data_IF_058241785311
#
_entry.id   IF_058241785311
#
_cell.length_a   1.000
_cell.length_b   1.000
_cell.length_c   1.000
_cell.angle_alpha   90.00
_cell.angle_beta   90.00
_cell.angle_gamma   90.00
#
_symmetry.space_group_name_H-M   'P 1'
#
loop_
_entity.id
_entity.type
_entity.pdbx_description
1 polymer ?
#
# COMPACT_ATOMS: atom_id res chain seq x y z
N UNK A 1 -11.59 24.56 22.40
CA UNK A 1 -9.85 24.37 22.13
C UNK A 1 -9.30 23.34 23.25
N UNK A 2 -8.14 22.64 22.31
CA UNK A 2 -7.22 21.78 22.77
C UNK A 2 -5.98 22.56 23.98
N UNK A 3 -5.38 21.80 24.49
CA UNK A 3 -3.79 21.94 25.10
C UNK A 3 -3.20 21.31 24.54
N UNK A 4 -1.49 21.53 24.35
CA UNK A 4 -0.57 20.56 24.66
C UNK A 4 0.11 20.32 25.41
N UNK A 5 1.00 19.34 26.14
CA UNK A 5 1.87 19.19 27.21
C UNK A 5 2.45 17.81 27.06
N UNK A 6 3.92 18.68 27.64
CA UNK A 6 4.32 16.94 27.30
C UNK A 6 4.40 16.43 27.76
N UNK A 7 4.57 14.85 27.37
CA UNK A 7 4.19 13.65 28.48
C UNK A 7 5.31 12.51 27.87
N UNK A 8 6.10 11.56 28.91
CA UNK A 8 6.61 10.36 28.96
C UNK A 8 6.22 9.31 29.12
N UNK A 9 6.27 8.46 28.06
CA UNK A 9 5.94 6.84 28.52
C UNK A 9 6.76 6.20 28.96
N UNK A 10 6.51 6.08 30.17
CA UNK A 10 8.09 5.13 30.74
C UNK A 10 7.75 3.78 30.51
N UNK A 11 6.65 3.12 30.26
CA UNK A 11 6.55 2.01 29.12
C UNK A 11 7.05 1.42 28.23
N UNK A 12 7.27 2.54 26.99
CA UNK A 12 7.65 2.64 25.60
C UNK A 12 9.31 3.38 25.49
N UNK A 13 9.30 4.41 26.91
CA UNK A 13 10.57 5.26 26.39
C UNK A 13 10.41 5.95 25.90
N UNK A 14 9.25 6.91 25.37
CA UNK A 14 9.34 7.65 24.56
C UNK A 14 8.85 9.21 25.21
N UNK A 15 9.05 10.12 24.51
CA UNK A 15 8.06 11.45 24.39
C UNK A 15 6.92 11.96 23.59
N UNK A 16 5.81 11.74 24.22
CA UNK A 16 4.63 12.14 23.41
C UNK A 16 4.32 13.62 23.79
N UNK A 17 3.50 14.05 23.13
CA UNK A 17 2.75 15.44 23.29
C UNK A 17 0.98 14.88 23.96
N UNK A 18 0.58 15.60 25.07
CA UNK A 18 -0.69 15.16 25.66
C UNK A 18 -1.56 16.28 24.90
N UNK A 19 -3.16 15.87 24.26
CA UNK A 19 -3.31 16.72 24.26
C UNK A 19 -5.05 16.60 25.01
N UNK A 20 -5.70 17.95 25.48
CA UNK A 20 -6.71 18.08 26.59
C UNK A 20 -8.03 19.33 25.74
N UNK A 21 -8.88 18.72 26.20
CA UNK A 21 -9.64 19.65 26.00
C UNK A 21 -10.11 20.50 27.60
N UNK A 22 -10.39 21.65 26.96
CA UNK A 22 -10.38 22.66 28.11
C UNK A 22 -11.56 23.59 27.89
N UNK A 23 -11.93 24.68 29.43
CA UNK A 23 -13.64 25.05 29.18
C UNK A 23 -14.67 24.60 28.81
N UNK A 24 -15.26 25.25 27.86
CA UNK A 24 -16.70 24.67 27.64
C UNK A 24 -16.38 23.83 26.42
N UNK A 25 -15.61 23.21 26.20
CA UNK A 25 -15.39 22.44 25.54
C UNK A 25 -15.12 20.73 26.19
N UNK A 26 -14.69 20.84 27.70
CA UNK A 26 -14.62 19.92 28.28
C UNK A 26 -15.76 19.84 29.50
N UNK A 27 -16.48 20.99 29.30
CA UNK A 27 -17.47 20.64 30.75
C UNK A 27 -18.68 19.51 30.49
N UNK A 28 -18.35 19.17 29.47
CA UNK A 28 -19.95 18.03 28.95
C UNK A 28 -18.86 16.79 28.90
N UNK A 29 -18.71 15.66 29.70
CA UNK A 29 -17.94 14.67 29.63
C UNK A 29 -18.24 13.66 28.21
N UNK A 30 -19.45 13.29 28.24
CA UNK A 30 -19.96 12.51 26.77
C UNK A 30 -19.44 13.42 25.68
N UNK A 31 -19.64 14.33 25.47
CA UNK A 31 -19.55 15.13 24.27
C UNK A 31 -17.95 15.52 23.92
N UNK A 32 -17.36 15.00 25.28
CA UNK A 32 -15.57 15.52 25.30
C UNK A 32 -14.73 14.11 24.81
N UNK A 33 -15.62 12.62 25.30
CA UNK A 33 -14.97 11.37 24.94
C UNK A 33 -15.07 11.43 23.87
N UNK A 34 -16.48 11.88 23.04
CA UNK A 34 -16.94 11.55 21.55
C UNK A 34 -15.74 11.98 20.74
N UNK A 35 -15.53 13.59 21.08
CA UNK A 35 -14.88 14.47 20.12
C UNK A 35 -12.99 13.88 20.35
N UNK A 36 -13.03 13.75 21.46
CA UNK A 36 -11.46 12.82 21.52
C UNK A 36 -11.63 11.37 19.82
N UNK A 37 -12.40 10.72 20.44
CA UNK A 37 -12.64 9.51 19.46
C UNK A 37 -12.46 9.67 17.66
N UNK A 38 -13.63 11.16 17.87
CA UNK A 38 -13.44 11.51 16.25
C UNK A 38 -12.32 12.22 15.60
N UNK A 39 -11.41 12.47 17.26
CA UNK A 39 -9.62 13.24 16.66
C UNK A 39 -8.78 11.96 16.05
N UNK A 40 -9.16 11.28 16.81
CA UNK A 40 -8.57 9.65 16.16
C UNK A 40 -8.89 9.09 14.92
N UNK A 41 -10.31 9.38 14.82
CA UNK A 41 -10.85 8.79 13.66
C UNK A 41 -10.56 9.62 12.39
N UNK A 42 -10.50 10.75 12.67
CA UNK A 42 -9.94 11.82 11.73
C UNK A 42 -8.67 11.31 11.30
N UNK A 43 -7.18 11.43 12.38
CA UNK A 43 -6.00 11.04 12.51
C UNK A 43 -6.13 9.74 11.57
N UNK A 44 -6.67 8.91 11.74
CA UNK A 44 -6.41 7.37 10.83
C UNK A 44 -7.17 7.63 9.71
N UNK A 45 -7.85 8.36 9.45
CA UNK A 45 -8.39 8.31 7.66
C UNK A 45 -7.60 9.16 7.23
N UNK A 46 -6.68 10.48 7.55
CA UNK A 46 -6.11 11.11 6.91
C UNK A 46 -4.45 10.27 6.46
N UNK A 47 -4.21 9.76 7.88
CA UNK A 47 -3.07 8.59 7.71
C UNK A 47 -3.25 7.55 6.42
N UNK A 48 -4.10 7.16 6.01
CA UNK A 48 -4.61 6.34 5.32
C UNK A 48 -4.72 6.91 3.86
N UNK A 49 -5.19 7.85 3.64
CA UNK A 49 -5.01 8.86 2.42
C UNK A 49 -3.74 8.97 2.02
N UNK A 50 -3.01 9.72 2.97
CA UNK A 50 -1.45 9.93 2.67
C UNK A 50 -0.73 8.78 2.95
N UNK A 51 -0.64 7.69 2.92
CA UNK A 51 -0.34 6.85 2.54
C UNK A 51 -0.39 6.22 1.39
N UNK A 52 -1.70 6.11 0.42
CA UNK A 52 -2.12 5.72 -1.06
C UNK A 52 -1.65 6.85 -1.88
N UNK A 53 -1.49 8.35 -1.12
CA UNK A 53 -0.68 9.01 -1.81
C UNK A 53 0.62 9.05 -2.13
N UNK A 54 1.21 9.18 -0.78
CA UNK A 54 2.38 9.04 -0.79
C UNK A 54 3.01 7.09 -1.64
N UNK A 55 2.09 6.77 -1.46
CA UNK A 55 2.77 5.51 -2.73
C UNK A 55 2.88 5.46 -3.79
N UNK A 56 2.08 6.65 -4.15
CA UNK A 56 1.86 6.78 -5.68
C UNK A 56 3.59 6.99 -6.51
N UNK A 57 3.72 5.72 -7.43
CA UNK A 57 5.17 6.53 -8.41
C UNK A 57 5.55 7.62 -9.12
N UNK A 58 4.34 8.58 -8.58
CA UNK A 58 4.57 9.98 -9.33
C UNK A 58 4.77 11.38 -8.24
N UNK A 59 5.23 10.77 -6.93
CA UNK A 59 5.07 11.72 -5.62
C UNK A 59 7.20 11.53 -5.46
N UNK A 60 7.50 12.57 -5.64
CA UNK A 60 8.92 12.62 -5.50
C UNK A 60 8.80 12.86 -3.56
N UNK A 61 8.15 13.47 -2.84
CA UNK A 61 8.02 13.56 -1.34
C UNK A 61 6.99 13.16 -1.00
N UNK A 62 6.69 12.33 -0.29
CA UNK A 62 5.51 12.23 0.76
C UNK A 62 5.01 12.84 2.01
N UNK A 63 4.17 12.77 2.02
CA UNK A 63 3.45 13.16 3.63
C UNK A 63 2.85 11.36 4.08
N UNK A 64 3.25 11.82 5.29
CA UNK A 64 2.35 10.62 6.37
C UNK A 64 2.00 11.65 7.12
N UNK A 65 1.44 10.90 8.58
CA UNK A 65 0.42 11.72 9.78
C UNK A 65 0.74 10.70 10.83
N UNK A 66 1.35 11.21 11.88
CA UNK A 66 1.75 10.53 13.25
C UNK A 66 0.79 9.82 13.47
N UNK A 67 0.39 8.88 14.23
CA UNK A 67 -0.39 8.47 14.78
C UNK A 67 -0.77 8.70 16.59
N UNK A 68 -1.71 8.72 16.41
CA UNK A 68 -2.57 9.41 17.62
C UNK A 68 -2.98 8.03 18.59
N UNK A 69 -3.08 8.34 19.62
CA UNK A 69 -4.25 7.56 20.57
C UNK A 69 -5.00 8.35 21.67
N UNK A 70 -5.75 7.77 22.21
CA UNK A 70 -6.78 8.18 23.32
C UNK A 70 -6.13 7.21 24.53
N UNK A 71 -5.63 8.08 25.59
CA UNK A 71 -5.56 7.37 26.87
C UNK A 71 -6.80 7.22 27.41
N UNK A 72 -7.25 6.25 28.44
CA UNK A 72 -7.75 6.54 29.64
C UNK A 72 -7.30 6.67 30.65
N UNK A 73 -7.42 7.43 31.60
CA UNK A 73 -6.79 7.87 33.30
C UNK A 73 -8.13 7.08 34.34
N UNK A 74 -7.49 5.96 34.96
CA UNK A 74 -8.14 4.93 35.54
C UNK A 74 -8.77 6.04 36.85
N UNK A 75 -7.83 6.35 37.49
CA UNK A 75 -8.11 7.49 38.78
C UNK A 75 -7.80 8.62 38.65
N UNK A 76 -8.65 9.36 38.33
CA UNK A 76 -7.94 11.13 37.74
C UNK A 76 -7.60 12.01 39.66
N UNK A 77 -8.35 11.51 40.26
CA UNK A 77 -8.31 12.01 41.62
C UNK A 77 -6.82 12.03 42.61
N UNK A 78 -7.09 10.51 41.95
CA UNK A 78 -5.29 10.05 42.66
C UNK A 78 -4.35 10.79 41.62
N UNK A 79 -4.03 10.37 40.48
CA UNK A 79 -3.66 11.83 39.71
C UNK A 79 -3.10 13.37 39.91
N UNK A 80 -3.77 13.56 40.89
CA UNK A 80 -4.15 15.11 41.26
C UNK A 80 -4.66 16.07 39.96
N UNK A 81 -5.51 15.06 39.35
CA UNK A 81 -6.26 15.82 38.72
C UNK A 81 -7.85 16.19 38.54
N UNK A 82 -8.87 17.24 37.81
CA UNK A 82 -10.17 17.24 37.52
C UNK A 82 -10.34 15.39 37.35
N UNK A 83 -11.33 15.48 38.38
CA UNK A 83 -12.88 14.05 38.42
C UNK A 83 -13.14 14.06 36.58
N UNK A 84 -13.33 15.14 35.99
CA UNK A 84 -14.06 15.03 34.76
C UNK A 84 -12.95 14.67 33.58
N UNK A 85 -11.64 14.73 33.72
CA UNK A 85 -10.12 14.16 33.14
C UNK A 85 -9.83 12.89 33.04
N UNK A 86 -11.15 12.55 32.70
CA UNK A 86 -11.21 10.77 31.97
C UNK A 86 -10.45 10.28 31.33
N UNK A 87 -10.27 10.92 30.25
CA UNK A 87 -9.36 10.65 28.84
C UNK A 87 -8.75 11.95 28.57
N UNK A 88 -7.86 11.84 27.87
CA UNK A 88 -6.76 12.36 26.66
C UNK A 88 -6.30 11.45 25.39
N UNK A 89 -5.74 12.59 24.22
CA UNK A 89 -5.27 11.85 23.29
C UNK A 89 -3.73 12.66 23.19
N UNK A 90 -2.92 11.27 23.00
CA UNK A 90 -0.93 11.85 22.88
C UNK A 90 -0.77 10.85 21.52
N UNK A 91 -0.26 11.85 20.94
CA UNK A 91 0.63 11.30 19.76
C UNK A 91 2.23 11.65 19.92
N UNK A 92 3.30 10.99 19.23
CA UNK A 92 4.64 10.74 19.48
C UNK A 92 5.16 12.52 19.35
N UNK A 93 6.05 12.97 19.79
CA UNK A 93 7.08 14.23 19.82
C UNK A 93 7.64 14.40 18.78
N UNK A 94 7.55 15.16 17.87
CA UNK A 94 8.32 15.87 16.57
C UNK A 94 8.73 16.78 16.72
N UNK A 95 10.48 16.38 16.32
CA UNK A 95 11.63 17.51 16.69
C UNK A 95 11.58 18.46 15.42
N UNK A 96 11.35 19.73 15.36
CA UNK A 96 11.89 20.42 14.75
C UNK A 96 10.85 21.89 14.55
N UNK A 97 10.95 22.46 12.98
CA UNK A 97 9.90 23.64 13.20
C UNK A 97 8.10 23.16 12.27
N UNK A 98 7.58 23.42 13.30
CA UNK A 98 6.14 23.45 13.66
C UNK A 98 5.61 24.37 11.89
N UNK A 99 5.07 23.98 11.25
CA UNK A 99 4.60 24.37 10.13
C UNK A 99 3.21 24.29 9.97
N UNK A 100 2.22 25.20 9.49
CA UNK A 100 1.09 25.38 8.90
C UNK A 100 0.78 24.98 7.10
N UNK A 101 0.05 24.47 6.82
CA UNK A 101 0.47 24.33 4.96
C UNK A 101 -1.25 24.70 4.66
N UNK A 102 -1.94 24.31 5.03
CA UNK A 102 -3.50 25.20 5.18
C UNK A 102 -4.31 25.48 6.21
N UNK A 103 -5.16 25.42 5.97
CA UNK A 103 -6.38 25.60 7.24
C UNK A 103 -7.54 24.88 6.62
N UNK A 104 -8.57 25.02 7.74
CA UNK A 104 -9.93 24.30 7.35
C UNK A 104 -11.12 25.48 6.60
N UNK A 105 -10.33 26.43 6.53
CA UNK A 105 -11.25 27.50 5.36
C UNK A 105 -10.96 28.38 4.58
N UNK A 106 -9.89 28.00 3.57
CA UNK A 106 -9.12 28.34 2.28
C UNK A 106 -8.25 29.06 2.87
N UNK A 107 -7.53 29.21 3.49
CA UNK A 107 -6.29 29.84 3.43
C UNK A 107 -5.27 28.43 3.10
N UNK A 108 -3.97 29.17 2.48
CA UNK A 108 -2.90 28.26 1.85
C UNK A 108 -1.69 28.84 2.79
N UNK A 109 -0.22 28.21 2.63
CA UNK A 109 0.86 28.47 2.54
C UNK A 109 1.35 28.90 1.13
N UNK A 110 2.07 29.64 0.77
CA UNK A 110 2.27 29.42 -0.44
C UNK A 110 4.07 30.43 -0.15
N UNK A 111 4.87 29.51 -0.01
CA UNK A 111 6.44 30.14 0.65
C UNK A 111 7.42 28.99 -0.61
N UNK A 112 6.49 28.83 -1.53
CA UNK A 112 7.13 28.34 -3.17
C UNK A 112 8.25 27.02 -2.35
N UNK A 113 8.14 26.60 -1.69
CA UNK A 113 8.75 25.08 -1.01
C UNK A 113 7.87 24.18 -1.51
N UNK A 114 8.95 23.11 -1.83
CA UNK A 114 7.96 21.82 -2.44
C UNK A 114 7.11 20.80 -1.62
N UNK A 115 7.27 21.20 -0.33
CA UNK A 115 6.25 20.43 0.63
C UNK A 115 5.43 20.99 1.11
N UNK A 116 5.01 22.40 0.85
CA UNK A 116 3.68 23.26 0.85
C UNK A 116 3.32 22.94 -0.32
N UNK A 117 3.42 22.88 -1.92
CA UNK A 117 2.83 21.95 -3.04
C UNK A 117 2.45 20.74 -3.24
N UNK A 118 3.13 20.17 -2.09
CA UNK A 118 2.78 18.39 -1.83
C UNK A 118 1.48 18.48 -1.09
N UNK A 119 1.58 19.38 -0.07
CA UNK A 119 0.63 19.78 0.96
C UNK A 119 -0.68 20.19 0.29
N UNK A 120 -0.80 21.21 -1.02
CA UNK A 120 -1.91 21.66 -1.30
C UNK A 120 -2.34 20.22 -2.28
N UNK A 121 -1.52 20.00 -3.34
CA UNK A 121 -2.03 18.63 -3.96
C UNK A 121 -1.65 17.73 -3.25
N UNK A 122 -1.84 16.80 -1.75
CA UNK A 122 -2.58 16.09 -1.21
C UNK A 122 -4.18 16.45 -0.36
N UNK A 123 -4.18 17.88 -0.33
CA UNK A 123 -6.04 17.89 -0.05
C UNK A 123 -6.19 17.74 -1.19
N UNK A 124 -6.16 18.07 -2.79
CA UNK A 124 -6.81 17.83 -3.91
C UNK A 124 -6.94 16.86 -3.96
N UNK A 125 -6.03 15.87 -4.02
CA UNK A 125 -6.08 14.20 -4.46
C UNK A 125 -7.29 13.60 -3.49
N UNK A 126 -7.15 14.01 -2.10
CA UNK A 126 -7.95 13.21 -1.37
C UNK A 126 -9.50 13.75 -1.83
N UNK A 127 -9.84 14.74 -2.07
CA UNK A 127 -11.26 15.28 -2.71
C UNK A 127 -11.41 14.45 -3.94
N UNK A 128 -10.79 14.25 -5.03
CA UNK A 128 -10.98 13.78 -6.04
C UNK A 128 -10.80 12.18 -5.79
N UNK A 129 -9.79 11.35 -5.03
CA UNK A 129 -9.95 10.32 -4.92
C UNK A 129 -11.35 9.38 -4.11
N UNK A 130 -12.26 10.52 -3.41
CA UNK A 130 -12.96 10.13 -2.47
C UNK A 130 -14.50 10.67 -3.54
N UNK A 131 -14.43 10.87 -4.82
CA UNK A 131 -15.45 11.09 -5.90
C UNK A 131 -16.23 12.75 -5.60
N UNK A 132 -15.67 13.54 -4.46
CA UNK A 132 -15.78 15.01 -3.55
C UNK A 132 -16.37 14.28 -2.41
N UNK A 133 -16.69 13.51 -1.72
CA UNK A 133 -17.12 13.09 -0.42
C UNK A 133 -16.56 13.57 0.26
N UNK A 134 -15.02 13.50 0.43
CA UNK A 134 -14.26 13.88 1.81
C UNK A 134 -12.86 14.90 0.84
N UNK A 135 -12.62 15.53 2.25
CA UNK A 135 -11.32 16.45 2.25
C UNK A 135 -10.77 16.51 3.10
N UNK A 136 -9.32 16.43 3.00
CA UNK A 136 -8.16 16.31 4.22
C UNK A 136 -8.05 17.55 4.15
N UNK A 137 -7.68 18.74 5.02
CA UNK A 137 -7.33 19.89 5.50
C UNK A 137 -6.94 19.95 6.40
N UNK A 138 -6.49 21.57 6.92
CA UNK A 138 -5.79 21.68 7.99
C UNK A 138 -4.37 21.22 8.43
N UNK A 139 -3.60 20.78 7.37
CA UNK A 139 -2.38 20.12 7.06
C UNK A 139 -0.89 21.08 7.71
N UNK A 140 -0.74 20.64 8.78
CA UNK A 140 0.28 21.31 9.89
C UNK A 140 1.32 19.68 10.57
N UNK A 141 2.47 20.44 10.74
CA UNK A 141 3.44 19.86 11.08
C UNK A 141 4.97 19.93 10.90
N UNK A 142 5.64 18.96 11.17
CA UNK A 142 7.65 19.15 10.77
C UNK A 142 7.71 17.96 9.99
N UNK A 143 8.00 19.19 8.53
CA UNK A 143 8.60 18.74 7.26
C UNK A 143 7.15 17.60 6.53
N UNK A 144 7.32 16.74 6.26
CA UNK A 144 6.70 16.09 5.43
C UNK A 144 5.85 15.02 6.36
N UNK A 145 5.62 15.03 7.57
CA UNK A 145 4.95 14.41 9.28
C UNK A 145 4.34 15.23 9.68
N UNK A 146 2.91 15.02 9.27
CA UNK A 146 1.54 15.78 9.51
C UNK A 146 1.26 15.57 10.87
N UNK A 147 0.30 16.05 11.50
CA UNK A 147 -0.92 15.83 12.33
C UNK A 147 -1.46 16.71 12.97
N UNK A 148 -2.91 16.56 13.15
CA UNK A 148 -4.10 17.10 13.64
C UNK A 148 -4.64 18.13 12.33
N UNK A 149 -4.96 16.90 11.29
CA UNK A 149 -5.85 16.92 10.06
C UNK A 149 -7.07 17.59 10.68
N UNK A 150 -7.57 18.23 9.67
CA UNK A 150 -9.53 18.35 9.63
C UNK A 150 -9.72 17.56 8.67
N UNK A 151 -10.94 17.45 8.84
CA UNK A 151 -11.42 16.25 7.32
C UNK A 151 -12.82 17.34 7.15
N UNK A 152 -12.92 17.89 5.99
CA UNK A 152 -14.80 18.22 5.43
C UNK A 152 -15.27 17.12 4.82
N UNK A 153 -16.55 16.63 5.28
CA UNK A 153 -17.43 15.54 4.82
C UNK A 153 -19.11 15.88 4.74
N UNK A 154 -19.44 15.44 3.38
CA UNK A 154 -20.98 15.34 3.34
C UNK A 154 -21.93 14.27 4.20
N UNK A 155 -20.97 13.31 4.40
CA UNK A 155 -21.80 12.29 5.36
C UNK A 155 -21.43 12.23 6.52
N UNK A 156 -20.18 11.84 6.51
CA UNK A 156 -19.99 12.17 8.18
C UNK A 156 -19.58 13.41 9.23
N UNK A 157 -19.73 12.88 10.47
CA UNK A 157 -19.02 14.22 11.18
C UNK A 157 -17.98 14.25 11.86
N UNK A 158 -17.30 15.37 11.64
CA UNK A 158 -15.77 14.82 11.64
C UNK A 158 -15.31 16.01 12.92
N UNK A 159 -16.06 16.13 13.56
CA UNK A 159 -16.04 17.53 14.36
C UNK A 159 -16.21 18.61 14.13
N UNK A 160 -16.48 19.70 15.50
CA UNK A 160 -16.66 20.89 14.47
C UNK A 160 -16.07 22.00 13.45
N UNK A 161 -15.01 21.36 13.18
CA UNK A 161 -14.01 21.80 11.86
C UNK A 161 -14.53 21.30 10.83
N UNK A 162 -15.28 20.34 10.55
CA UNK A 162 -16.18 20.21 9.48
C UNK A 162 -16.79 21.13 9.07
N UNK A 163 -16.55 21.85 7.94
CA UNK A 163 -17.47 23.08 7.25
C UNK A 163 -18.55 22.37 5.72
N UNK A 164 -18.21 21.05 5.92
CA UNK A 164 -18.65 20.05 4.65
C UNK A 164 -18.52 20.79 3.11
N UNK A 165 -19.32 21.27 2.44
CA UNK A 165 -19.24 21.48 1.02
C UNK A 165 -18.60 23.08 0.62
N UNK A 166 -18.95 23.75 1.87
CA UNK A 166 -18.33 25.21 2.14
C UNK A 166 -16.95 24.94 2.14
N UNK A 167 -16.52 24.23 2.97
CA UNK A 167 -15.20 24.40 3.19
C UNK A 167 -14.30 23.62 2.16
N UNK A 168 -14.48 22.90 1.50
CA UNK A 168 -13.72 22.32 -0.02
C UNK A 168 -13.87 23.29 -0.74
N UNK A 169 -15.64 24.34 -0.63
CA UNK A 169 -15.41 25.20 -1.85
C UNK A 169 -14.38 26.21 -1.61
N UNK A 170 -13.93 26.79 -0.56
CA UNK A 170 -13.16 27.40 0.36
C UNK A 170 -11.68 27.10 -0.14
N UNK A 171 -11.62 25.79 0.08
CA UNK A 171 -10.26 25.50 -0.31
C UNK A 171 -9.37 25.65 -1.74
N UNK A 172 -11.29 25.09 -2.37
CA UNK A 172 -10.87 25.40 -4.18
C UNK A 172 -10.48 26.68 -4.88
N UNK A 173 -11.42 27.86 -3.66
CA UNK A 173 -11.17 29.08 -4.23
C UNK A 173 -9.94 29.35 -4.33
N UNK A 174 -9.03 29.09 -3.27
CA UNK A 174 -7.30 29.64 -3.25
C UNK A 174 -6.74 28.45 -3.69
N UNK A 175 -7.17 27.71 -4.14
CA UNK A 175 -6.21 26.26 -4.43
C UNK A 175 -5.89 26.49 -5.92
N UNK A 176 -4.35 26.24 -6.44
CA UNK A 176 -3.97 26.46 -7.96
C UNK A 176 -3.15 24.76 -8.19
N UNK A 177 -3.66 24.32 -8.96
CA UNK A 177 -3.01 23.54 -9.43
C UNK A 177 -1.43 23.05 -9.86
N UNK A 178 -0.57 22.65 -8.74
CA UNK A 178 0.71 22.91 -8.59
C UNK A 178 2.12 21.40 -9.84
N UNK A 179 2.81 20.86 -9.98
CA UNK A 179 3.86 20.48 -10.17
C UNK A 179 3.41 19.01 -9.82
N UNK A 180 3.09 18.98 -8.61
CA UNK A 180 2.57 17.65 -7.94
C UNK A 180 1.15 17.02 -8.49
N UNK A 181 0.23 18.12 -8.39
CA UNK A 181 -1.45 17.81 -8.96
C UNK A 181 -1.21 17.33 -10.27
N UNK A 182 -0.68 17.95 -11.44
CA UNK A 182 -0.26 18.23 -12.45
C UNK A 182 0.08 15.93 -12.82
N UNK A 183 1.41 16.29 -12.43
CA UNK A 183 2.13 14.64 -11.83
C UNK A 183 0.99 13.57 -11.27
N UNK A 184 0.04 14.20 -10.53
CA UNK A 184 -0.84 12.95 -10.21
C UNK A 184 -2.02 13.08 -11.39
N UNK A 185 -2.05 13.53 -12.53
CA UNK A 185 -2.97 13.84 -13.16
C UNK A 185 -4.70 14.03 -12.48
N UNK A 186 -4.53 15.36 -11.34
CA UNK A 186 -5.53 15.76 -11.05
C UNK A 186 -6.15 16.28 -11.79
N UNK A 187 -7.79 16.57 -11.77
CA UNK A 187 -8.25 17.43 -13.20
C UNK A 187 -8.45 18.89 -11.96
N UNK A 188 -8.24 20.46 -12.75
CA UNK A 188 -8.60 21.69 -11.89
C UNK A 188 -9.99 21.74 -12.19
N UNK A 189 -10.19 22.37 -10.95
CA UNK A 189 -11.75 22.78 -10.84
C UNK A 189 -11.84 24.39 -11.42
N UNK A 190 -11.11 25.10 -11.40
CA UNK A 190 -10.51 25.87 -12.50
C UNK A 190 -10.37 26.22 -13.68
N UNK A 191 -11.64 25.77 -14.81
CA UNK A 191 -11.30 26.07 -16.06
C UNK A 191 -9.93 26.89 -16.26
N UNK A 192 -9.26 26.07 -16.72
CA UNK A 192 -8.41 27.91 -17.68
C UNK A 192 -9.04 28.01 -19.12
N UNK A 193 -9.59 28.65 -19.35
CA UNK A 193 -10.38 29.28 -20.98
C UNK A 193 -9.28 29.68 -21.94
N UNK A 194 -8.72 28.75 -21.89
CA UNK A 194 -7.65 28.86 -22.87
C UNK A 194 -6.86 27.71 -23.86
N UNK A 195 -8.32 26.83 -24.34
CA UNK A 195 -8.40 26.28 -25.42
C UNK A 195 -9.58 26.49 -26.31
N UNK A 196 -9.27 27.61 -27.23
CA UNK A 196 -9.90 27.77 -28.47
C UNK A 196 -9.49 29.26 -28.69
N UNK A 197 -8.41 28.60 -29.35
CA UNK A 197 -7.82 29.61 -31.21
C UNK A 197 -6.10 29.68 -31.10
N UNK A 198 -6.34 28.67 -32.07
CA UNK A 198 -4.81 28.15 -32.93
C UNK A 198 -3.62 29.39 -33.32
N UNK A 199 -2.31 28.43 -33.39
CA UNK A 199 -1.48 29.21 -33.99
C UNK A 199 -0.33 28.53 -33.65
N UNK A 200 0.12 27.55 -34.80
CA UNK A 200 2.34 27.19 -34.42
C UNK A 200 2.94 28.42 -34.49
N UNK A 201 3.48 28.39 -33.30
CA UNK A 201 4.43 29.27 -33.38
C UNK A 201 5.62 28.62 -32.13
N UNK A 202 6.62 28.12 -32.33
CA UNK A 202 7.51 27.49 -32.09
C UNK A 202 8.67 28.53 -30.93
N UNK A 203 8.14 28.39 -29.59
CA UNK A 203 9.87 28.65 -28.69
C UNK A 203 10.13 27.44 -27.87
N UNK A 204 11.01 26.69 -28.29
CA UNK A 204 11.36 25.71 -27.31
C UNK A 204 12.10 26.11 -25.81
N UNK A 205 11.54 26.27 -24.62
CA UNK A 205 12.06 26.48 -23.81
C UNK A 205 12.07 25.03 -22.88
N UNK A 206 13.69 24.89 -23.11
CA UNK A 206 14.02 23.20 -22.72
C UNK A 206 14.03 23.14 -21.34
N UNK A 207 12.93 22.58 -21.23
CA UNK A 207 12.94 22.02 -19.58
C UNK A 207 14.09 20.51 -19.60
N UNK A 208 15.23 20.84 -18.88
CA UNK A 208 16.11 20.34 -19.27
C UNK A 208 15.76 18.54 -17.94
N UNK A 209 15.62 18.06 -18.75
CA UNK A 209 15.42 16.45 -18.01
C UNK A 209 16.00 16.49 -16.51
N UNK A 210 14.78 16.26 -15.36
CA UNK A 210 15.07 15.82 -14.29
C UNK A 210 15.70 14.50 -14.50
N UNK A 211 16.81 14.17 -14.50
CA UNK A 211 17.03 13.08 -13.89
C UNK A 211 16.34 12.12 -13.15
N UNK A 212 16.36 10.81 -13.35
CA UNK A 212 15.90 9.72 -12.61
C UNK A 212 16.10 10.48 -11.05
N UNK A 213 14.85 9.67 -10.61
CA UNK A 213 14.10 10.47 -9.17
C UNK A 213 15.12 9.16 -8.56
N UNK A 214 16.08 9.41 -7.79
CA UNK A 214 16.60 8.81 -7.03
C UNK A 214 15.80 8.17 -5.70
N UNK A 215 15.98 6.55 -5.30
CA UNK A 215 15.61 5.99 -4.55
C UNK A 215 14.45 6.43 -3.64
N UNK A 216 13.32 6.54 -3.75
CA UNK A 216 11.89 7.42 -3.28
C UNK A 216 11.93 6.79 -1.99
N UNK A 217 12.58 7.83 -0.85
CA UNK A 217 12.23 7.81 0.60
C UNK A 217 11.02 8.32 1.26
N UNK A 218 10.13 7.60 1.70
CA UNK A 218 9.19 8.36 2.61
C UNK A 218 9.17 7.82 3.66
N UNK A 219 9.09 9.33 4.34
CA UNK A 219 8.94 9.39 6.12
C UNK A 219 7.75 9.10 6.85
N UNK A 220 7.89 7.81 7.53
CA UNK A 220 6.45 6.68 8.24
C UNK A 220 6.52 6.58 9.50
N UNK A 221 5.24 7.47 10.43
CA UNK A 221 5.08 7.02 11.38
C UNK A 221 4.57 5.73 11.58
N UNK A 222 5.61 4.82 12.96
CA UNK A 222 5.19 3.65 13.20
C UNK A 222 3.42 3.73 14.06
N UNK A 223 2.58 2.80 13.85
CA UNK A 223 1.26 3.31 14.72
C UNK A 223 1.37 2.25 15.87
N UNK A 224 2.15 1.65 15.97
CA UNK A 224 2.47 0.83 17.31
C UNK A 224 3.69 1.56 18.42
N UNK A 225 4.96 1.88 17.77
CA UNK A 225 6.29 2.74 18.51
C UNK A 225 5.81 3.81 18.26
N UNK A 226 5.02 4.67 17.57
CA UNK A 226 5.31 5.97 17.39
C UNK A 226 6.44 6.67 16.61
N UNK A 227 7.74 5.57 16.34
CA UNK A 227 8.40 6.11 15.76
C UNK A 227 8.72 6.20 14.36
N UNK A 228 9.40 7.30 14.28
CA UNK A 228 8.64 8.15 12.48
C UNK A 228 10.60 7.28 11.92
N UNK A 229 10.14 7.14 10.58
CA UNK A 229 11.40 6.35 10.32
C UNK A 229 11.26 6.57 8.07
N UNK A 230 12.55 6.39 7.88
CA UNK A 230 12.46 6.33 6.35
C UNK A 230 12.04 5.48 5.20
N UNK A 231 11.65 5.06 4.78
CA UNK A 231 10.88 4.10 4.08
C UNK A 231 11.64 3.93 2.34
N UNK A 232 12.37 2.89 2.11
CA UNK A 232 12.34 3.25 0.43
C UNK A 232 10.63 1.64 -0.08
N UNK A 233 10.96 2.10 -1.67
CA UNK A 233 9.00 2.10 -1.94
C UNK A 233 9.17 0.59 -2.26
N UNK A 234 8.13 -0.21 -1.92
CA UNK A 234 7.87 -1.37 -1.47
C UNK A 234 8.20 -2.45 -2.95
N UNK A 235 7.83 -2.19 -4.03
CA UNK A 235 7.61 -2.76 -4.94
C UNK A 235 8.71 -3.33 -5.76
N UNK A 236 9.74 -2.82 -5.66
CA UNK A 236 11.41 -2.95 -6.38
C UNK A 236 11.82 -4.29 -5.34
N UNK A 237 11.52 -4.15 -4.03
CA UNK A 237 12.12 -5.46 -3.43
C UNK A 237 11.45 -6.59 -3.57
N UNK A 238 10.33 -6.78 -3.67
CA UNK A 238 9.56 -8.11 -4.18
C UNK A 238 9.82 -8.40 -4.81
N UNK A 239 10.05 -7.62 -6.31
CA UNK A 239 10.60 -8.12 -7.62
C UNK A 239 11.57 -9.01 -7.52
N UNK A 240 12.50 -8.28 -6.74
CA UNK A 240 14.01 -8.62 -6.56
C UNK A 240 13.87 -10.36 -5.89
N UNK A 241 13.81 -10.33 -4.78
CA UNK A 241 13.45 -11.74 -4.26
C UNK A 241 12.60 -12.54 -5.07
N UNK A 242 11.54 -12.07 -6.09
CA UNK A 242 11.02 -13.37 -6.64
C UNK A 242 12.13 -13.75 -7.48
N UNK A 243 12.42 -12.92 -8.42
CA UNK A 243 13.78 -13.49 -9.69
C UNK A 243 14.18 -14.00 -8.81
N UNK A 244 15.12 -14.01 -8.01
CA UNK A 244 16.47 -14.85 -7.13
C UNK A 244 15.86 -16.40 -7.02
N UNK A 245 14.47 -16.36 -6.09
CA UNK A 245 13.35 -17.25 -6.23
C UNK A 245 13.23 -17.89 -7.22
N UNK A 246 12.91 -17.89 -8.14
CA UNK A 246 12.95 -18.15 -9.20
C UNK A 246 14.09 -19.03 -9.80
N UNK A 247 15.36 -18.37 -9.97
CA UNK A 247 16.33 -18.88 -10.38
C UNK A 247 16.94 -20.18 -9.68
N UNK A 248 16.83 -19.85 -8.21
CA UNK A 248 16.75 -20.89 -7.17
C UNK A 248 16.38 -21.98 -7.85
N UNK A 249 14.88 -22.28 -8.11
CA UNK A 249 14.05 -23.39 -8.48
C UNK A 249 14.39 -23.50 -9.89
N UNK A 250 14.66 -23.02 -11.06
CA UNK A 250 15.12 -23.32 -12.16
C UNK A 250 16.47 -24.14 -12.10
N UNK A 251 17.50 -23.49 -11.55
CA UNK A 251 18.85 -24.42 -10.85
C UNK A 251 18.72 -25.79 -10.18
N UNK A 252 18.07 -25.56 -9.27
CA UNK A 252 17.75 -26.84 -8.29
C UNK A 252 16.96 -27.89 -9.01
N UNK A 253 16.28 -27.51 -9.44
CA UNK A 253 15.19 -28.47 -10.73
C UNK A 253 16.03 -28.45 -11.64
N UNK A 254 16.84 -28.15 -12.37
CA UNK A 254 17.42 -28.80 -13.55
C UNK A 254 18.52 -29.81 -12.87
N UNK A 255 19.45 -29.46 -11.91
CA UNK A 255 20.99 -29.62 -11.18
C UNK A 255 20.11 -31.24 -10.81
N UNK A 256 19.01 -31.09 -9.64
CA UNK A 256 18.73 -32.10 -8.55
C UNK A 256 18.24 -33.37 -9.87
N UNK A 257 17.29 -32.84 -11.24
CA UNK A 257 16.70 -33.74 -12.20
C UNK A 257 17.93 -34.52 -12.90
N UNK A 258 18.49 -34.11 -13.55
CA UNK A 258 19.89 -34.22 -14.04
C UNK A 258 20.78 -34.65 -13.71
N UNK A 259 21.07 -34.15 -12.87
CA UNK A 259 22.62 -34.81 -12.40
C UNK A 259 22.76 -35.40 -10.63
N UNK A 260 21.22 -36.01 -10.21
CA UNK A 260 20.89 -36.80 -9.10
C UNK A 260 20.07 -38.03 -9.69
N UNK A 261 20.39 -38.49 -8.10
CA UNK A 261 19.38 -40.38 -8.63
C UNK A 261 18.04 -39.62 -8.39
N UNK A 262 17.58 -38.50 -8.10
CA UNK A 262 16.20 -37.89 -7.40
C UNK A 262 15.36 -38.34 -8.66
N UNK A 263 15.90 -37.93 -10.00
CA UNK A 263 14.63 -37.60 -11.13
C UNK A 263 14.26 -37.01 -10.87
N UNK A 264 12.39 -37.33 -11.50
CA UNK A 264 10.96 -36.64 -11.64
C UNK A 264 11.03 -35.96 -10.01
N UNK A 265 11.41 -36.47 -8.93
CA UNK A 265 11.15 -35.76 -7.55
C UNK A 265 11.92 -35.11 -6.74
N UNK A 266 12.71 -34.48 -7.79
CA UNK A 266 13.51 -33.70 -7.74
C UNK A 266 12.42 -31.91 -7.91
N UNK A 267 11.79 -32.42 -8.83
CA UNK A 267 10.68 -30.50 -9.51
C UNK A 267 10.77 -30.00 -7.80
N UNK A 268 9.62 -31.23 -7.34
CA UNK A 268 8.87 -31.07 -6.06
C UNK A 268 10.29 -30.28 -4.68
N UNK A 269 11.11 -31.08 -4.62
CA UNK A 269 12.08 -30.65 -4.00
C UNK A 269 12.62 -28.82 -4.54
N UNK A 270 13.21 -28.55 -5.66
CA UNK A 270 13.51 -27.44 -6.17
C UNK A 270 12.20 -26.43 -6.14
N UNK A 271 10.94 -27.05 -5.85
CA UNK A 271 9.80 -25.71 -5.80
C UNK A 271 9.98 -25.61 -4.76
N UNK A 272 9.93 -26.64 -4.10
CA UNK A 272 10.12 -26.30 -2.27
C UNK A 272 11.46 -25.01 -1.96
N UNK A 273 12.15 -25.50 -2.09
CA UNK A 273 13.40 -24.61 -2.53
C UNK A 273 13.35 -23.24 -2.87
N UNK A 274 12.70 -23.45 -3.55
CA UNK A 274 12.37 -21.42 -4.16
C UNK A 274 11.39 -20.96 -3.33
N UNK A 275 10.70 -21.67 -2.51
CA UNK A 275 9.72 -21.01 -1.27
C UNK A 275 10.36 -20.85 -0.16
N UNK A 276 11.35 -21.64 -0.12
CA UNK A 276 12.01 -21.84 1.45
C UNK A 276 12.98 -20.09 1.04
N UNK A 277 13.93 -20.06 -0.59
CA UNK A 277 14.17 -18.79 -0.58
C UNK A 277 13.57 -17.52 -0.36
N UNK A 278 12.47 -17.97 -1.00
CA UNK A 278 11.69 -16.56 -0.89
C UNK A 278 11.60 -16.24 0.88
N UNK A 279 11.30 -16.83 2.13
CA UNK A 279 11.17 -16.71 3.43
C UNK A 279 12.36 -16.17 3.59
N UNK A 280 13.45 -16.76 3.57
CA UNK A 280 15.10 -16.67 3.69
C UNK A 280 15.36 -15.38 3.15
N UNK A 281 15.28 -15.09 2.18
CA UNK A 281 15.80 -13.86 1.52
C UNK A 281 15.03 -12.20 2.03
N UNK A 282 14.01 -12.21 2.89
CA UNK A 282 13.97 -11.69 3.95
C UNK A 282 14.75 -11.37 5.12
N UNK A 283 15.33 -11.93 5.35
CA UNK A 283 16.42 -12.13 6.76
C UNK A 283 17.65 -11.39 6.28
N UNK A 284 18.29 -11.49 5.05
CA UNK A 284 19.21 -10.55 4.71
C UNK A 284 18.49 -9.20 4.55
N UNK A 285 17.28 -8.69 4.50
CA UNK A 285 17.15 -8.14 3.79
C UNK A 285 16.59 -7.45 5.26
N UNK A 286 15.87 -7.50 6.42
CA UNK A 286 16.07 -6.82 7.39
C UNK A 286 17.31 -6.63 8.20
N UNK A 287 18.15 -7.80 7.97
CA UNK A 287 19.20 -7.38 8.70
C UNK A 287 19.90 -5.82 7.97
N UNK A 288 19.88 -6.23 6.66
CA UNK A 288 20.61 -4.87 6.05
C UNK A 288 19.66 -3.67 6.11
N UNK A 289 18.37 -3.72 6.81
CA UNK A 289 17.18 -2.36 6.92
C UNK A 289 16.96 -2.85 8.44
N UNK A 290 17.81 -2.87 9.51
CA UNK A 290 17.09 -3.19 11.13
C UNK A 290 16.14 -2.19 11.13
N UNK A 291 16.02 -0.61 10.78
CA UNK A 291 14.47 0.47 10.97
C UNK A 291 13.45 -0.42 10.95
N UNK A 292 13.27 -1.30 9.47
CA UNK A 292 11.87 -1.60 8.83
C UNK A 292 11.42 -2.71 9.81
N UNK A 293 12.51 -3.82 10.15
CA UNK A 293 12.18 -4.53 11.21
C UNK A 293 11.52 -4.00 12.61
N UNK A 294 12.13 -2.90 13.24
CA UNK A 294 11.75 -2.47 14.81
C UNK A 294 10.45 -1.45 14.25
N UNK A 295 9.96 -0.92 13.23
CA UNK A 295 9.05 -0.57 12.67
C UNK A 295 7.50 -1.70 13.28
N UNK A 296 7.86 -2.80 12.67
CA UNK A 296 6.65 -3.55 12.69
C UNK A 296 6.68 -4.52 14.05
N UNK A 297 8.15 -4.85 14.73
CA UNK A 297 8.27 -5.33 15.75
C UNK A 297 9.19 -4.52 16.53
N UNK A 298 8.30 -3.23 17.41
CA UNK A 298 9.47 -2.17 18.20
C UNK A 298 9.97 -2.97 19.32
N UNK A 299 9.29 -3.72 19.66
CA UNK A 299 9.76 -3.97 21.53
C UNK A 299 10.39 -5.84 20.80
N UNK A 300 10.92 -5.85 20.05
CA UNK A 300 12.04 -7.37 19.71
C UNK A 300 10.58 -8.43 19.23
N UNK A 301 10.96 -9.79 19.67
CA UNK A 301 10.03 -11.17 19.51
C UNK A 301 9.07 -11.45 20.61
N UNK A 302 7.45 -11.43 20.05
CA UNK A 302 6.62 -11.14 21.09
C UNK A 302 6.31 -12.17 20.58
N UNK A 303 6.89 -13.19 21.14
CA UNK A 303 6.07 -14.86 20.71
C UNK A 303 4.83 -15.05 21.06
N UNK A 304 3.80 -14.03 22.49
CA UNK A 304 2.61 -14.34 22.97
C UNK A 304 1.79 -13.68 22.18
N UNK A 305 1.56 -12.61 21.35
CA UNK A 305 0.88 -12.53 20.79
C UNK A 305 0.98 -12.58 19.15
N UNK A 306 1.90 -13.62 18.74
CA UNK A 306 2.19 -13.53 17.94
C UNK A 306 1.34 -15.07 17.68
N UNK A 307 1.24 -15.99 18.81
CA UNK A 307 0.65 -16.77 18.81
C UNK A 307 -1.22 -16.66 19.42
N UNK A 308 -1.34 -15.61 19.52
CA UNK A 308 -2.34 -15.21 19.84
C UNK A 308 -3.38 -14.69 18.36
N UNK A 309 -2.89 -14.79 17.24
CA UNK A 309 -3.15 -14.66 16.15
C UNK A 309 -3.10 -15.97 15.40
N UNK A 310 -2.19 -17.30 15.58
CA UNK A 310 -2.51 -18.11 14.98
C UNK A 310 -3.62 -18.50 14.85
N UNK A 311 -4.84 -18.20 15.76
CA UNK A 311 -5.93 -18.93 15.98
C UNK A 311 -6.66 -18.38 14.43
N UNK A 312 -6.72 -17.04 14.30
CA UNK A 312 -7.58 -16.05 13.06
C UNK A 312 -6.64 -17.03 12.16
N UNK A 313 -5.52 -16.94 12.31
CA UNK A 313 -4.84 -17.32 10.90
C UNK A 313 -4.88 -19.46 10.26
N UNK A 314 -5.13 -19.79 11.35
CA UNK A 314 -5.72 -21.44 11.09
C UNK A 314 -7.08 -21.30 10.38
N UNK A 315 -8.26 -19.83 11.19
CA UNK A 315 -9.83 -19.93 10.91
C UNK A 315 -9.72 -19.75 9.49
N UNK A 316 -8.89 -18.71 8.93
CA UNK A 316 -8.39 -18.63 7.80
C UNK A 316 -8.08 -18.99 6.49
N UNK A 317 -6.91 -19.66 6.68
CA UNK A 317 -5.88 -20.95 6.35
C UNK A 317 -6.75 -22.43 5.80
N UNK A 318 -7.36 -22.99 7.12
CA UNK A 318 -8.34 -24.10 6.97
C UNK A 318 -8.98 -24.34 5.90
N UNK A 319 -9.82 -23.15 5.49
CA UNK A 319 -10.72 -23.52 4.75
C UNK A 319 -10.13 -23.72 3.36
N UNK A 320 -9.46 -22.74 3.15
CA UNK A 320 -8.36 -22.85 1.91
C UNK A 320 -7.38 -23.93 1.65
N UNK A 321 -6.97 -24.61 2.92
CA UNK A 321 -5.85 -25.99 2.58
C UNK A 321 -7.21 -27.08 2.34
N UNK A 322 -8.14 -26.90 3.07
CA UNK A 322 -9.53 -28.04 2.59
C UNK A 322 -9.85 -27.92 1.18
N UNK A 323 -9.92 -26.60 0.47
CA UNK A 323 -10.73 -26.48 -0.91
C UNK A 323 -9.56 -27.25 -1.54
N UNK A 324 -8.12 -27.19 -1.87
CA UNK A 324 -7.00 -27.60 -2.14
C UNK A 324 -6.74 -29.08 -1.90
N UNK A 325 -6.91 -29.62 -0.53
CA UNK A 325 -7.35 -30.66 -0.15
C UNK A 325 -8.06 -31.77 -0.88
N UNK A 326 -9.23 -31.26 -1.13
CA UNK A 326 -10.27 -31.50 -1.56
C UNK A 326 -10.33 -32.25 -3.24
N UNK A 327 -9.29 -31.03 -3.61
CA UNK A 327 -9.05 -31.27 -5.60
C UNK A 327 -8.24 -32.46 -5.22
N UNK A 328 -7.20 -32.78 -4.89
CA UNK A 328 -6.50 -33.88 -4.79
C UNK A 328 -6.88 -35.05 -4.01
N UNK A 329 -8.01 -34.91 -3.14
CA UNK A 329 -8.57 -36.13 -2.42
C UNK A 329 -9.72 -36.89 -3.11
N UNK A 330 -9.93 -36.32 -4.06
CA UNK A 330 -11.20 -36.60 -4.67
C UNK A 330 -10.43 -37.23 -5.91
N UNK A 331 -9.57 -37.45 -6.57
CA UNK A 331 -8.55 -38.64 -7.39
C UNK A 331 -8.15 -39.22 -6.70
N UNK A 332 -7.97 -39.59 -5.31
CA UNK A 332 -7.66 -40.18 -4.50
C UNK A 332 -8.64 -41.33 -4.18
N UNK A 333 -9.61 -40.68 -3.77
CA UNK A 333 -11.03 -41.59 -3.71
C UNK A 333 -11.34 -42.32 -4.96
N UNK A 334 -11.57 -41.79 -5.80
CA UNK A 334 -11.27 -42.41 -7.02
C UNK A 334 -10.39 -43.43 -7.69
N UNK A 335 -9.53 -43.30 -7.35
CA UNK A 335 -8.44 -44.42 -6.92
C UNK A 335 -8.97 -45.71 -6.31
N UNK A 336 -9.54 -45.57 -5.57
CA UNK A 336 -9.79 -46.29 -4.18
C UNK A 336 -11.12 -46.96 -4.52
N UNK A 337 -12.01 -46.37 -5.50
CA UNK A 337 -13.26 -46.74 -6.00
C UNK A 337 -12.98 -47.84 -7.42
N UNK A 338 -12.16 -47.48 -8.08
CA UNK A 338 -10.97 -48.30 -8.86
C UNK A 338 -10.97 -49.35 -8.71
N UNK A 339 -10.56 -49.58 -7.32
CA UNK A 339 -9.43 -51.31 -6.92
C UNK A 339 -11.00 -52.02 -6.28
N UNK A 340 -12.23 -51.32 -6.09
CA UNK A 340 -13.25 -52.19 -5.25
C UNK A 340 -14.18 -52.48 -6.42
N UNK A 341 -13.66 -52.38 -8.11
CA UNK A 341 -14.17 -53.28 -8.72
C UNK A 341 -14.01 -54.39 -9.10
N UNK A 342 -15.14 -55.37 -9.03
CA UNK A 342 -15.35 -57.04 -8.91
C UNK A 342 -14.54 -57.72 -10.18
N UNK A 343 -14.29 -56.88 -11.33
CA UNK A 343 -13.24 -57.62 -12.25
C UNK A 343 -12.21 -57.33 -12.51
N UNK A 344 -10.86 -57.60 -11.94
CA UNK A 344 -9.33 -57.21 -11.80
C UNK A 344 -9.04 -56.41 -13.00
N UNK A 345 -9.72 -56.96 -14.11
CA UNK A 345 -8.91 -56.69 -15.71
C UNK A 345 -9.51 -55.13 -15.71
N UNK A 346 -10.85 -55.33 -15.15
CA UNK A 346 -11.65 -53.95 -15.30
C UNK A 346 -10.79 -52.88 -13.87
N UNK A 347 -10.89 -53.23 -13.13
CA UNK A 347 -10.32 -52.59 -12.06
C UNK A 347 -8.73 -51.77 -12.89
N UNK A 348 -7.98 -52.93 -13.10
CA UNK A 348 -6.65 -52.57 -13.98
C UNK A 348 -6.64 -51.66 -15.06
N UNK A 349 -7.79 -51.56 -15.91
CA UNK A 349 -8.14 -50.54 -16.94
C UNK A 349 -8.25 -49.03 -16.66
N UNK A 350 -9.56 -49.23 -15.24
CA UNK A 350 -9.94 -48.12 -15.10
C UNK A 350 -8.75 -47.22 -14.03
N UNK A 351 -8.35 -47.90 -13.12
CA UNK A 351 -7.34 -47.39 -12.73
C UNK A 351 -5.71 -47.00 -13.74
N UNK A 352 -5.73 -47.87 -14.84
CA UNK A 352 -4.88 -47.26 -16.09
C UNK A 352 -5.42 -45.74 -16.78
N UNK A 353 -6.53 -46.02 -17.13
CA UNK A 353 -6.83 -44.80 -17.43
C UNK A 353 -7.22 -43.41 -16.53
N UNK A 354 -7.31 -43.64 -15.19
CA UNK A 354 -7.22 -42.74 -14.19
C UNK A 354 -5.76 -42.31 -13.88
N UNK A 355 -5.24 -42.94 -14.17
CA UNK A 355 -3.35 -42.88 -13.97
C UNK A 355 -2.85 -42.45 -15.27
N UNK A 356 -2.88 -42.85 -16.49
CA UNK A 356 -3.21 -42.03 -17.67
C UNK A 356 -3.26 -40.97 -17.77
N UNK A 357 -4.75 -40.45 -17.39
CA UNK A 357 -5.09 -39.20 -16.99
C UNK A 357 -4.64 -38.59 -16.39
N UNK A 358 -3.76 -39.23 -15.54
CA UNK A 358 -2.73 -38.03 -14.59
C UNK A 358 -1.41 -37.59 -14.78
N UNK A 359 -0.59 -38.06 -15.22
CA UNK A 359 1.27 -37.48 -15.71
C UNK A 359 0.56 -36.94 -17.28
N UNK A 360 -0.05 -37.60 -18.10
CA UNK A 360 -0.20 -37.27 -19.72
C UNK A 360 -0.78 -35.87 -19.72
N UNK A 361 -2.10 -36.26 -18.82
CA UNK A 361 -3.01 -35.08 -18.90
C UNK A 361 -2.45 -33.72 -18.25
N UNK A 362 -1.24 -33.78 -17.01
CA UNK A 362 -1.38 -32.96 -16.09
C UNK A 362 -0.09 -32.31 -17.23
N UNK A 363 1.03 -33.30 -17.37
CA UNK A 363 1.93 -32.47 -18.45
C UNK A 363 1.22 -32.33 -19.58
N UNK A 364 0.30 -32.65 -19.85
CA UNK A 364 0.20 -31.83 -21.33
C UNK A 364 -0.85 -30.47 -20.84
N UNK A 365 -1.62 -30.60 -20.01
CA UNK A 365 -2.30 -29.68 -19.24
C UNK A 365 -1.15 -28.56 -18.34
N UNK A 366 -0.35 -28.50 -18.12
CA UNK A 366 0.74 -27.97 -17.52
C UNK A 366 1.58 -27.20 -19.02
N UNK A 367 1.79 -28.15 -19.89
CA UNK A 367 2.15 -26.79 -21.35
C UNK A 367 1.51 -26.87 -21.80
N UNK A 368 0.17 -27.10 -21.90
CA UNK A 368 -1.26 -26.53 -22.79
C UNK A 368 -1.61 -24.85 -21.88
N UNK A 369 -0.88 -25.34 -20.40
CA UNK A 369 -1.52 -23.99 -19.39
C UNK A 369 -0.23 -22.98 -19.66
N UNK A 370 0.87 -23.73 -19.74
CA UNK A 370 2.70 -22.37 -20.19
C UNK A 370 2.81 -22.26 -21.48
N UNK A 371 1.75 -23.29 -22.48
CA UNK A 371 1.86 -22.55 -23.95
C UNK A 371 0.87 -21.47 -24.23
N UNK A 372 -0.46 -21.87 -23.99
CA UNK A 372 -1.73 -20.80 -23.80
C UNK A 372 -1.17 -19.68 -23.21
N UNK A 373 -0.60 -19.52 -21.86
CA UNK A 373 -0.24 -18.45 -21.50
C UNK A 373 0.73 -17.33 -21.71
N UNK A 374 1.63 -18.55 -22.02
CA UNK A 374 2.89 -17.58 -23.18
C UNK A 374 2.32 -17.22 -24.28
N UNK A 375 1.66 -17.77 -25.41
CA UNK A 375 1.18 -17.18 -26.27
C UNK A 375 -0.13 -16.10 -25.93
N UNK A 376 -0.52 -16.13 -24.85
CA UNK A 376 -1.86 -15.07 -24.48
C UNK A 376 -0.75 -13.65 -24.24
N UNK A 377 0.00 -13.89 -23.11
CA UNK A 377 1.52 -13.19 -23.09
C UNK A 377 2.00 -12.75 -23.78
N UNK A 378 2.68 -13.27 -24.37
CA UNK A 378 3.07 -12.90 -25.95
C UNK A 378 2.29 -11.79 -27.01
N UNK A 379 1.22 -12.37 -26.97
CA UNK A 379 0.51 -11.77 -28.02
C UNK A 379 -0.03 -10.12 -27.14
N UNK A 380 -0.04 -10.76 -25.97
CA UNK A 380 -0.70 -9.00 -25.26
C UNK A 380 0.54 -8.15 -25.15
N UNK A 381 1.57 -8.69 -25.02
CA UNK A 381 3.06 -8.24 -25.19
C UNK A 381 3.29 -7.42 -26.47
N UNK A 382 2.68 -8.29 -27.60
CA UNK A 382 3.16 -7.39 -28.78
C UNK A 382 1.66 -6.67 -28.87
N UNK A 383 0.56 -6.59 -28.61
CA UNK A 383 -0.81 -5.66 -28.44
C UNK A 383 0.31 -4.50 -28.02
N UNK A 384 0.44 -4.49 -26.71
CA UNK A 384 1.23 -3.42 -26.01
C UNK A 384 2.44 -2.75 -26.52
N UNK A 385 3.24 -3.67 -27.11
CA UNK A 385 4.20 -2.52 -27.91
C UNK A 385 4.04 -2.40 -29.20
N UNK A 386 3.21 -2.91 -29.85
CA UNK A 386 2.22 -1.93 -31.36
C UNK A 386 1.65 -1.53 -31.05
N UNK A 387 0.93 -1.43 -30.45
CA UNK A 387 0.10 -0.48 -29.87
C UNK A 387 0.62 0.69 -28.70
N UNK A 388 1.84 0.90 -28.45
CA UNK A 388 2.20 1.70 -27.37
C UNK A 388 2.41 3.18 -27.78
N UNK A 389 2.69 3.71 -29.03
CA UNK A 389 2.11 4.86 -29.68
C UNK A 389 0.50 5.40 -29.42
N UNK A 390 -0.62 4.48 -29.82
CA UNK A 390 -1.62 4.70 -29.82
C UNK A 390 -2.52 4.41 -28.54
N UNK A 391 -2.00 3.21 -27.55
CA UNK A 391 -2.76 2.96 -26.42
C UNK A 391 -2.70 4.50 -25.47
N UNK A 392 -1.50 4.79 -25.22
CA UNK A 392 -1.72 6.09 -24.57
C UNK A 392 -2.52 6.93 -24.70
N UNK A 393 -2.92 7.86 -26.48
CA UNK A 393 -3.63 8.60 -27.02
C UNK A 393 -4.47 8.43 -26.46
N UNK A 394 -5.53 7.11 -26.17
CA UNK A 394 -6.84 6.87 -25.75
C UNK A 394 -7.31 7.40 -24.67
N UNK A 395 -5.87 7.73 -23.55
CA UNK A 395 -6.67 8.02 -22.32
C UNK A 395 -5.62 9.52 -21.83
N UNK A 396 -4.74 9.66 -22.58
CA UNK A 396 -3.91 10.97 -22.68
C UNK A 396 -4.19 11.92 -23.67
N UNK A 397 -4.43 13.38 -23.76
CA UNK A 397 -4.71 14.07 -24.31
C UNK A 397 -3.61 15.03 -24.76
N UNK A 398 -2.56 15.08 -23.70
CA UNK A 398 -1.06 15.60 -24.19
C UNK A 398 -0.15 14.89 -24.85
N UNK A 399 0.77 15.20 -25.86
CA UNK A 399 1.77 14.69 -26.70
C UNK A 399 2.75 14.32 -25.94
N UNK A 400 3.57 15.07 -24.85
CA UNK A 400 4.40 14.66 -24.38
C UNK A 400 4.36 13.46 -23.57
N UNK A 401 3.33 13.58 -22.75
CA UNK A 401 2.74 12.43 -21.90
C UNK A 401 2.05 11.20 -22.41
N UNK A 402 1.90 11.16 -23.80
CA UNK A 402 1.36 10.10 -24.34
C UNK A 402 2.85 9.56 -25.10
N UNK A 403 3.91 10.45 -25.52
CA UNK A 403 5.29 9.94 -25.61
C UNK A 403 6.13 9.14 -24.96
N UNK A 404 5.90 9.68 -23.37
CA UNK A 404 6.42 9.15 -22.09
C UNK A 404 5.55 7.52 -22.05
N UNK A 405 4.26 7.95 -21.69
CA UNK A 405 3.76 6.47 -21.81
C UNK A 405 3.95 5.27 -22.92
N UNK A 406 4.06 6.22 -23.82
CA UNK A 406 4.26 5.00 -25.20
C UNK A 406 5.85 4.30 -24.95
N UNK A 407 7.01 5.22 -24.79
CA UNK A 407 8.24 4.75 -24.17
C UNK A 407 8.36 3.65 -23.14
N UNK A 408 7.39 3.91 -22.05
CA UNK A 408 7.15 3.25 -20.65
C UNK A 408 6.44 1.74 -21.05
N UNK A 409 5.33 1.95 -21.64
CA UNK A 409 4.58 0.61 -22.57
C UNK A 409 5.31 -0.44 -23.18
N UNK A 410 5.81 0.49 -23.99
CA UNK A 410 7.02 -0.47 -24.81
C UNK A 410 8.33 -1.48 -24.10
N UNK A 411 8.55 -0.55 -23.02
CA UNK A 411 9.68 -0.69 -22.47
C UNK A 411 9.25 -2.37 -21.44
N UNK A 412 8.21 -1.41 -20.20
CA UNK A 412 7.48 -2.99 -20.01
C UNK A 412 6.97 -3.88 -20.44
N UNK A 413 6.26 -4.13 -21.18
CA UNK A 413 5.36 -4.81 -22.13
C UNK A 413 5.85 -6.54 -22.26
N UNK A 414 7.56 -6.17 -21.96
CA UNK A 414 7.72 -7.73 -22.35
C UNK A 414 7.77 -8.45 -20.93
N UNK A 415 7.64 -7.45 -19.48
CA UNK A 415 7.60 -8.12 -18.53
C UNK A 415 6.56 -8.68 -18.01
N UNK A 416 5.46 -8.72 -18.96
CA UNK A 416 4.30 -9.50 -18.32
C UNK A 416 4.15 -11.01 -19.07
N UNK A 417 5.09 -11.50 -20.02
CA UNK A 417 5.55 -12.91 -20.03
C UNK A 417 6.32 -13.14 -18.69
N UNK A 418 6.85 -12.46 -18.21
CA UNK A 418 7.46 -13.16 -16.63
C UNK A 418 6.72 -13.29 -15.78
N UNK A 419 5.15 -12.27 -15.67
CA UNK A 419 4.08 -12.12 -14.82
C UNK A 419 3.33 -12.86 -15.04
N UNK A 420 2.93 -13.13 -16.32
CA UNK A 420 1.98 -14.75 -16.78
C UNK A 420 2.36 -15.65 -16.62
N UNK A 421 4.09 -15.90 -16.64
CA UNK A 421 4.57 -17.18 -16.60
C UNK A 421 4.32 -17.86 -15.00
N UNK A 422 4.99 -16.41 -14.19
CA UNK A 422 4.92 -16.68 -12.75
C UNK A 422 3.57 -17.21 -12.28
N UNK A 423 2.46 -16.67 -12.64
CA UNK A 423 1.22 -17.11 -11.95
C UNK A 423 1.12 -18.57 -12.51
N UNK A 424 1.62 -18.89 -13.71
CA UNK A 424 0.53 -19.92 -14.02
C UNK A 424 1.74 -21.67 -13.61
N UNK A 425 3.21 -20.64 -12.69
CA UNK A 425 4.13 -21.80 -12.12
C UNK A 425 4.06 -21.88 -11.05
N UNK A 426 2.89 -20.90 -10.49
CA UNK A 426 2.32 -21.43 -8.67
C UNK A 426 1.67 -22.10 -8.54
#
# INVERSE_FOLDING_TARGET
MRSAHALYDCKMGAYLVAKCYFGKAASTSSTSKVSLQNDVKMQIVAKRLATEFSLSEKIEKGVDFIFTCWYEIKNPIEAGLDPSMSMFTAEPYIEGEYKKYNNNNGWIRDDGLNLSETAQAFSHFTWQKTFGQLMVVDLQGVGSILTDPQIHSTHENFGSGNLSETGMTAFFATHECNSVCRALALKPLKATEAETNGGAGSTTEDCTVTEKAADKLMACSCPLCGGITMVLHSKFIAAYIAVIGNLVNLAAGYGLAYHTSMGFNSIAVARALGNVTLALLLVPYFLWRPQQLRQWWSHGWDFTAALSYVGLFLHIGCPGMVMLAVEVWAFEVLSILAGVLPDSVVALATHAVLMNVNPKKAEMACYLALAITLGVSLVFTALLFGLSDYLPKLFLDDDESIALASKIMARWSPLEVADGLNAVMQ
#
